data_IF_633572641024
#
_entry.id   IF_633572641024
#
_cell.length_a   1.000
_cell.length_b   1.000
_cell.length_c   1.000
_cell.angle_alpha   90.00
_cell.angle_beta   90.00
_cell.angle_gamma   90.00
#
_symmetry.space_group_name_H-M   'P 1'
#
loop_
_entity.id
_entity.type
_entity.pdbx_description
1 polymer ?
#
# COMPACT_ATOMS: atom_id res chain seq x y z
N UNK A 1 8.89 7.98 -12.32
CA UNK A 1 7.62 6.97 -11.58
C UNK A 1 6.81 7.34 -11.20
N UNK A 2 5.54 7.38 -11.07
CA UNK A 2 4.61 7.79 -10.17
C UNK A 2 4.32 7.16 -9.42
N UNK A 3 4.28 7.04 -7.72
CA UNK A 3 3.73 6.36 -6.73
C UNK A 3 2.68 6.70 -6.31
N UNK A 4 1.81 5.98 -5.37
CA UNK A 4 1.23 6.18 -4.28
C UNK A 4 1.26 5.87 -3.14
N UNK A 5 1.72 6.45 -2.13
CA UNK A 5 2.29 6.57 -0.55
C UNK A 5 0.72 6.10 0.14
N UNK A 6 0.11 4.80 0.28
CA UNK A 6 -1.02 4.69 1.40
C UNK A 6 -0.78 4.72 2.47
N UNK A 7 -0.81 5.99 3.23
CA UNK A 7 -0.75 6.12 4.38
C UNK A 7 -1.89 5.03 5.48
N UNK A 8 -1.12 3.56 5.70
CA UNK A 8 -2.47 2.93 6.04
C UNK A 8 -2.99 2.69 7.51
N UNK A 9 -3.06 4.17 8.41
CA UNK A 9 -3.24 4.30 9.98
C UNK A 9 -4.04 5.95 9.63
N UNK A 10 -5.04 6.04 10.69
CA UNK A 10 -5.98 7.08 11.16
C UNK A 10 -5.49 7.57 12.57
N UNK A 11 -4.11 7.13 12.95
CA UNK A 11 -3.65 7.71 14.15
C UNK A 11 -2.82 9.38 13.67
N UNK A 12 -3.00 10.18 14.07
CA UNK A 12 -2.26 11.36 13.97
C UNK A 12 -0.79 11.34 14.31
N UNK A 13 -0.73 10.61 15.19
CA UNK A 13 1.20 10.11 15.95
C UNK A 13 1.59 8.97 14.79
N UNK A 14 2.21 8.86 14.06
CA UNK A 14 2.23 7.18 13.16
C UNK A 14 3.95 7.59 12.61
N UNK A 15 4.16 6.33 13.35
CA UNK A 15 5.99 6.18 12.32
C UNK A 15 5.81 5.54 11.09
N UNK A 16 4.79 5.05 11.21
CA UNK A 16 4.55 4.85 9.45
C UNK A 16 4.05 5.72 8.67
N UNK A 17 3.39 6.51 9.15
CA UNK A 17 3.46 7.92 8.46
C UNK A 17 5.15 8.48 7.91
N UNK A 18 5.92 8.55 9.35
CA UNK A 18 6.85 9.05 9.06
C UNK A 18 7.50 8.48 8.38
N UNK A 19 7.60 7.09 8.30
CA UNK A 19 8.54 6.33 7.61
C UNK A 19 8.31 6.66 5.77
N UNK A 20 6.72 6.95 5.08
CA UNK A 20 6.18 7.29 4.10
C UNK A 20 6.39 8.60 3.92
N UNK A 21 6.93 9.69 5.09
CA UNK A 21 7.18 10.85 4.39
C UNK A 21 8.94 10.64 4.33
N UNK A 22 9.60 10.09 5.15
CA UNK A 22 11.22 9.89 4.79
C UNK A 22 11.58 8.97 3.36
N UNK A 23 10.27 7.87 2.89
CA UNK A 23 10.52 7.73 1.61
C UNK A 23 10.45 8.55 0.68
N UNK A 24 9.27 9.63 1.44
CA UNK A 24 8.96 10.64 0.07
C UNK A 24 10.09 11.29 -0.42
N UNK A 25 10.76 11.97 0.87
CA UNK A 25 11.70 12.83 0.27
C UNK A 25 13.09 12.27 0.02
N UNK A 26 13.20 11.03 0.60
CA UNK A 26 14.67 10.43 0.44
C UNK A 26 14.51 10.17 -1.07
N UNK A 27 13.67 9.47 -1.77
CA UNK A 27 13.49 8.88 -3.34
C UNK A 27 12.98 10.09 -4.52
N UNK A 28 13.20 11.54 -3.66
CA UNK A 28 12.42 12.63 -4.59
C UNK A 28 13.09 12.39 -6.08
N UNK A 29 14.57 11.86 -6.22
CA UNK A 29 15.47 12.32 -7.18
C UNK A 29 14.47 10.99 -8.01
N UNK A 30 14.42 9.64 -7.75
CA UNK A 30 14.34 8.45 -7.98
C UNK A 30 12.96 8.48 -8.84
N UNK A 31 12.13 8.87 -8.32
CA UNK A 31 10.28 8.97 -8.12
C UNK A 31 9.42 10.29 -7.69
N UNK A 32 8.19 10.44 -8.18
CA UNK A 32 7.56 11.25 -7.90
C UNK A 32 6.51 10.09 -7.00
N UNK A 33 6.73 10.37 -5.21
CA UNK A 33 5.74 9.94 -4.63
C UNK A 33 4.70 10.95 -3.80
N UNK A 34 3.59 10.32 -4.41
CA UNK A 34 1.94 11.09 -3.95
C UNK A 34 1.75 10.68 -2.43
N UNK A 35 1.56 11.14 -1.01
CA UNK A 35 1.27 10.38 0.25
C UNK A 35 -0.29 10.62 0.26
N UNK A 36 -0.97 9.78 0.18
CA UNK A 36 -2.42 9.31 0.30
C UNK A 36 -2.98 9.25 1.85
N UNK A 37 -4.07 10.03 2.13
CA UNK A 37 -4.49 9.36 3.53
C UNK A 37 -5.82 9.03 3.40
N UNK A 38 -6.32 7.31 4.35
CA UNK A 38 -7.41 7.22 3.81
C UNK A 38 -8.39 7.29 5.50
N UNK A 39 -7.54 7.84 6.61
CA UNK A 39 -8.38 8.51 7.62
C UNK A 39 -9.36 8.70 7.59
N UNK A 40 -9.98 9.38 6.36
CA UNK A 40 -11.14 10.13 6.23
C UNK A 40 -12.32 9.57 5.17
N UNK A 41 -11.84 8.14 5.02
CA UNK A 41 -12.70 7.39 4.67
C UNK A 41 -14.01 7.04 5.40
N UNK A 42 -15.37 7.10 5.01
CA UNK A 42 -16.47 6.44 5.62
C UNK A 42 -16.42 4.97 5.36
N UNK A 43 -16.62 4.66 6.96
CA UNK A 43 -16.88 2.63 7.17
C UNK A 43 -17.79 1.86 6.45
N UNK A 44 -16.83 1.21 5.81
CA UNK A 44 -17.39 0.31 4.60
C UNK A 44 -18.73 -0.62 4.69
N UNK A 45 -19.33 0.28 3.79
CA UNK A 45 -20.96 -0.78 3.80
C UNK A 45 -21.70 -1.01 2.73
N UNK A 46 -20.76 -1.74 2.00
CA UNK A 46 -21.57 -2.93 0.48
C UNK A 46 -22.64 -1.72 -0.17
N UNK A 47 -22.29 -0.82 -0.37
CA UNK A 47 -23.12 -0.40 -1.06
C UNK A 47 -24.14 -0.36 -2.22
N UNK A 48 -25.48 -1.26 -2.48
CA UNK A 48 -26.11 -1.67 -3.29
C UNK A 48 -25.83 -1.49 -4.35
N UNK A 49 -26.02 0.32 -4.95
CA UNK A 49 -25.97 0.89 -6.68
C UNK A 49 -24.40 0.44 -6.65
N UNK A 50 -23.22 -0.02 -5.78
CA UNK A 50 -21.82 0.27 -6.37
C UNK A 50 -20.95 1.85 -6.39
N UNK A 51 -22.26 2.45 -5.62
CA UNK A 51 -21.54 4.03 -5.96
C UNK A 51 -20.49 4.29 -4.26
N UNK A 52 -19.66 4.66 -4.79
CA UNK A 52 -18.43 4.87 -3.99
C UNK A 52 -18.48 6.30 -3.68
N UNK A 53 -17.80 6.74 -1.89
CA UNK A 53 -17.85 8.59 -1.71
C UNK A 53 -17.00 9.17 -2.42
N UNK A 54 -16.63 10.02 -2.70
CA UNK A 54 -15.83 11.34 -3.62
C UNK A 54 -14.42 10.91 -3.40
N UNK A 55 -13.98 11.31 -1.73
CA UNK A 55 -12.83 11.10 -1.25
C UNK A 55 -12.20 9.72 -1.70
N UNK A 56 -13.30 8.88 -1.73
CA UNK A 56 -12.76 7.41 -2.15
C UNK A 56 -12.44 6.80 -3.65
N UNK A 57 -13.34 7.96 -4.60
CA UNK A 57 -13.16 7.95 -5.62
C UNK A 57 -11.96 8.48 -6.57
N UNK A 58 -11.63 9.91 -5.64
CA UNK A 58 -10.19 10.60 -6.13
C UNK A 58 -8.81 9.59 -6.01
N UNK A 59 -9.00 8.96 -4.68
CA UNK A 59 -7.66 8.00 -4.27
C UNK A 59 -7.59 6.84 -5.50
N UNK A 60 -8.71 6.21 -5.83
CA UNK A 60 -9.06 5.55 -7.00
C UNK A 60 -8.60 5.65 -8.12
N UNK A 61 -8.88 6.64 -8.51
CA UNK A 61 -8.60 7.59 -9.51
C UNK A 61 -7.04 7.65 -9.64
N UNK A 62 -5.82 8.09 -8.69
CA UNK A 62 -4.79 8.15 -8.22
C UNK A 62 -4.04 7.24 -8.09
N UNK A 63 -4.54 6.12 -7.94
CA UNK A 63 -3.99 4.63 -8.11
C UNK A 63 -3.92 4.21 -9.39
N UNK A 64 -4.54 4.62 -10.01
CA UNK A 64 -5.27 4.20 -11.51
C UNK A 64 -4.03 4.64 -12.32
N UNK A 65 -3.74 6.32 -11.89
CA UNK A 65 -3.06 6.77 -12.94
C UNK A 65 -1.72 6.81 -12.76
N UNK A 66 -1.10 5.99 -11.54
CA UNK A 66 0.09 5.64 -10.60
C UNK A 66 1.11 4.36 -11.31
N UNK A 67 2.21 3.97 -11.68
CA UNK A 67 2.93 3.20 -11.93
C UNK A 67 2.93 2.18 -10.97
N UNK A 68 2.74 2.23 -9.59
CA UNK A 68 2.92 1.45 -8.47
C UNK A 68 2.44 2.02 -7.18
N UNK A 69 2.45 1.36 -6.16
CA UNK A 69 1.56 1.48 -4.80
C UNK A 69 2.78 1.09 -3.42
N UNK A 70 2.89 1.91 -2.56
CA UNK A 70 3.98 2.03 -1.27
C UNK A 70 2.63 2.12 -0.07
N UNK A 71 2.09 0.38 0.27
CA UNK A 71 0.98 0.60 1.27
C UNK A 71 2.54 0.51 2.60
N UNK A 72 2.10 1.42 3.46
CA UNK A 72 2.81 1.88 4.80
C UNK A 72 1.10 1.03 6.52
N UNK A 73 2.09 0.03 7.14
CA UNK A 73 1.06 -0.44 7.42
C UNK A 73 1.73 -0.34 9.05
N UNK A 74 0.96 -0.15 10.12
CA UNK A 74 1.24 -0.46 11.27
C UNK A 74 0.98 -2.03 11.60
N UNK A 75 1.00 -2.62 12.52
CA UNK A 75 0.40 -3.79 13.42
C UNK A 75 -0.34 -3.35 14.46
N UNK A 76 -1.19 -3.92 14.46
CA UNK A 76 -2.01 -3.93 15.64
C UNK A 76 -3.05 -5.69 15.89
N UNK A 77 -2.53 -6.06 16.79
CA UNK A 77 -3.23 -7.22 17.30
C UNK A 77 -2.56 -8.76 16.05
N UNK A 78 -1.33 -8.03 15.71
CA UNK A 78 -0.87 -9.56 15.04
C UNK A 78 -1.50 -9.37 13.19
N UNK A 79 -2.44 -8.16 13.26
CA UNK A 79 -3.13 -7.73 11.91
C UNK A 79 -2.68 -6.06 11.30
N UNK A 80 -3.20 -6.16 9.92
CA UNK A 80 -3.40 -5.11 9.41
C UNK A 80 -4.24 -4.18 10.60
N UNK A 81 -4.43 -2.45 10.74
CA UNK A 81 -5.50 -1.61 11.07
C UNK A 81 -6.56 -2.00 10.12
N UNK A 82 -7.93 -1.41 11.41
CA UNK A 82 -8.93 -1.91 10.83
C UNK A 82 -9.33 -1.05 9.64
N UNK A 83 -8.85 0.62 9.89
CA UNK A 83 -9.22 1.61 8.61
C UNK A 83 -8.33 1.12 7.42
N UNK A 84 -6.75 0.29 7.48
CA UNK A 84 -6.38 -0.76 6.29
C UNK A 84 -7.49 -1.36 5.49
N UNK A 85 -7.89 -2.07 6.12
CA UNK A 85 -8.78 -2.75 5.76
C UNK A 85 -10.00 -2.73 5.34
N UNK A 86 -10.58 -1.30 5.90
CA UNK A 86 -11.66 -0.71 5.59
C UNK A 86 -11.68 -0.20 4.00
N UNK A 87 -10.61 0.97 3.45
CA UNK A 87 -9.77 1.11 2.41
C UNK A 87 -9.74 0.38 1.39
N UNK A 88 -9.43 -0.90 1.37
CA UNK A 88 -8.86 -1.68 1.30
C UNK A 88 -10.43 -2.24 0.56
N UNK A 89 -11.54 -2.32 1.46
CA UNK A 89 -12.92 -2.71 0.75
C UNK A 89 -13.61 -1.93 0.23
N UNK A 90 -13.45 -0.50 0.39
CA UNK A 90 -13.66 0.27 -0.58
C UNK A 90 -13.30 0.45 -2.08
N UNK A 91 -11.85 0.47 -2.33
CA UNK A 91 -10.84 -0.01 -3.54
C UNK A 91 -10.90 -1.31 -4.17
N UNK A 92 -11.91 -2.00 -3.83
CA UNK A 92 -12.09 -3.14 -4.45
C UNK A 92 -13.55 -3.71 -4.96
N UNK A 93 -13.98 -2.57 -4.73
CA UNK A 93 -15.89 -2.60 -4.34
C UNK A 93 -16.25 -2.58 -5.76
N UNK A 94 -16.48 -2.73 -7.11
CA UNK A 94 -16.72 -2.06 -8.04
C UNK A 94 -16.14 -1.25 -8.70
N UNK A 95 -14.75 -1.02 -8.32
CA UNK A 95 -13.64 -0.28 -8.98
C UNK A 95 -12.01 -1.65 -8.94
N UNK A 96 -11.72 -1.70 -9.50
CA UNK A 96 -10.44 -2.34 -9.36
C UNK A 96 -8.85 -1.43 -10.28
N UNK A 97 -8.58 -0.18 -9.26
CA UNK A 97 -7.33 -0.05 -9.29
C UNK A 97 -5.99 -0.67 -8.78
N UNK A 98 -6.31 -1.17 -7.87
CA UNK A 98 -5.08 -2.45 -7.69
C UNK A 98 -5.17 -3.52 -8.15
N UNK A 99 -6.04 -3.95 -9.23
CA UNK A 99 -5.40 -5.11 -10.54
C UNK A 99 -4.20 -4.80 -11.11
N UNK A 100 -3.59 -5.99 -10.94
CA UNK A 100 -2.56 -6.41 -11.05
C UNK A 100 -1.25 -5.28 -10.82
N UNK A 101 -1.61 -3.87 -10.17
CA UNK A 101 -1.18 -2.97 -9.69
C UNK A 101 0.05 -3.49 -9.22
N UNK A 102 1.43 -3.26 -9.38
CA UNK A 102 2.21 -3.25 -8.50
C UNK A 102 2.74 -2.50 -7.67
N UNK A 103 3.14 -3.62 -5.99
CA UNK A 103 2.56 -3.00 -4.75
C UNK A 103 3.86 -3.06 -3.96
N UNK A 104 4.49 -2.15 -2.94
CA UNK A 104 5.47 -2.26 -2.17
C UNK A 104 4.78 -2.56 -0.91
N UNK A 105 5.22 -3.16 0.03
CA UNK A 105 4.92 -2.58 1.12
C UNK A 105 5.81 -2.57 2.69
N UNK A 106 5.60 -1.47 3.07
CA UNK A 106 6.29 -0.80 4.16
C UNK A 106 5.83 -0.99 5.67
N UNK A 107 6.61 -0.79 6.92
CA UNK A 107 5.86 -1.23 7.96
C UNK A 107 6.95 -0.53 9.01
N UNK A 108 6.10 0.20 9.34
CA UNK A 108 7.40 0.50 11.37
C UNK A 108 6.72 0.44 12.42
N UNK A 109 7.60 -0.37 13.08
CA UNK A 109 6.31 -1.03 14.58
C UNK A 109 7.78 -1.06 15.75
N UNK A 110 6.94 -0.52 17.26
CA UNK A 110 7.67 0.10 18.08
C UNK A 110 8.62 -0.94 18.97
N UNK A 111 8.09 -2.49 18.50
CA UNK A 111 8.68 -3.59 18.36
C UNK A 111 9.62 -4.27 17.52
N UNK A 112 10.51 -5.34 17.85
CA UNK A 112 11.72 -5.71 16.74
C UNK A 112 11.58 -6.34 15.49
N UNK A 113 9.85 -7.00 15.31
CA UNK A 113 9.35 -7.39 14.00
C UNK A 113 9.17 -6.30 12.97
N UNK A 114 8.94 -5.49 13.43
CA UNK A 114 8.79 -4.29 12.09
C UNK A 114 7.34 -4.14 11.42
N UNK A 115 6.30 -4.70 12.32
CA UNK A 115 4.75 -5.22 11.39
C UNK A 115 5.32 -6.36 10.80
N UNK A 116 5.94 -7.12 10.84
CA UNK A 116 6.07 -8.09 9.52
C UNK A 116 4.69 -9.36 9.41
N UNK A 117 3.70 -9.24 11.14
CA UNK A 117 2.69 -10.23 10.98
C UNK A 117 1.37 -9.71 9.73
N UNK A 118 1.72 -8.38 10.23
CA UNK A 118 0.18 -7.31 9.24
C UNK A 118 0.77 -7.42 7.55
N UNK A 119 2.43 -7.45 7.71
CA UNK A 119 2.54 -7.13 6.01
C UNK A 119 2.01 -8.47 5.99
N UNK A 120 2.78 -9.92 6.20
CA UNK A 120 2.23 -11.13 5.58
C UNK A 120 0.70 -10.88 5.51
N UNK A 121 0.32 -10.74 6.27
CA UNK A 121 -1.20 -10.91 6.52
C UNK A 121 -2.07 -9.78 4.97
N UNK A 122 -1.58 -8.15 5.12
CA UNK A 122 -1.50 -7.11 4.05
C UNK A 122 -1.74 -7.89 2.60
N UNK A 123 -0.44 -8.76 2.28
CA UNK A 123 0.04 -9.69 1.06
C UNK A 123 -0.95 -10.32 0.65
N UNK A 124 -1.55 -11.44 1.53
CA UNK A 124 -2.94 -12.21 1.56
C UNK A 124 -4.10 -11.29 1.70
N UNK A 125 -4.46 -10.65 2.06
CA UNK A 125 -5.60 -9.55 1.33
C UNK A 125 -5.41 -9.27 -0.07
N UNK A 126 -3.92 -8.74 -0.60
CA UNK A 126 -3.80 -7.83 -1.72
C UNK A 126 -3.51 -9.39 -2.54
N UNK A 127 -3.47 -10.79 -2.25
CA UNK A 127 -3.85 -11.45 -3.61
C UNK A 127 -5.09 -12.04 -3.72
N UNK A 128 -5.84 -11.45 -2.87
CA UNK A 128 -7.67 -11.69 -3.39
C UNK A 128 -8.27 -11.42 -4.20
N UNK A 129 -9.17 -12.05 -5.33
CA UNK A 129 -9.33 -11.74 -6.45
C UNK A 129 -9.89 -10.62 -7.24
N UNK A 130 -10.60 -10.16 -6.29
CA UNK A 130 -10.85 -8.28 -6.55
C UNK A 130 -10.04 -7.34 -6.13
N UNK A 131 -8.52 -8.05 -5.59
CA UNK A 131 -7.69 -7.04 -5.76
C UNK A 131 -6.55 -7.15 -6.54
N UNK A 132 -6.09 -8.68 -6.44
CA UNK A 132 -5.30 -9.42 -6.99
C UNK A 132 -4.17 -8.10 -7.50
N UNK A 133 -3.31 -7.60 -6.77
CA UNK A 133 -2.45 -6.31 -6.60
C UNK A 133 -1.15 -7.96 -7.22
N UNK A 134 0.32 -7.47 -7.84
CA UNK A 134 1.38 -8.16 -7.57
C UNK A 134 2.16 -7.25 -6.75
N UNK A 135 2.32 -7.81 -5.19
CA UNK A 135 3.04 -7.64 -4.90
C UNK A 135 4.65 -7.90 -5.02
N UNK A 136 5.60 -7.11 -4.47
CA UNK A 136 7.12 -7.07 -4.41
C UNK A 136 7.32 -8.03 -3.29
N UNK A 137 8.37 -9.30 -3.44
CA UNK A 137 8.48 -10.21 -2.90
C UNK A 137 9.11 -9.93 -1.11
N UNK A 138 9.90 -9.28 -1.86
CA UNK A 138 10.68 -8.34 -0.03
C UNK A 138 9.77 -7.57 0.75
N UNK A 139 9.85 -7.42 1.52
CA UNK A 139 9.47 -6.45 2.78
C UNK A 139 10.64 -5.66 3.41
N UNK A 140 10.30 -4.66 3.71
CA UNK A 140 10.94 -3.37 4.42
C UNK A 140 10.35 -3.48 6.04
N UNK A 141 10.60 -4.18 7.18
CA UNK A 141 10.56 -4.02 8.16
C UNK A 141 11.55 -2.85 9.09
N UNK A 142 10.75 -1.83 9.54
CA UNK A 142 11.34 -1.12 10.26
C UNK A 142 10.91 -1.12 11.53
N UNK A 143 12.19 -1.47 12.51
CA UNK A 143 12.08 -2.02 14.22
C UNK A 143 11.96 -0.66 15.09
N UNK A 144 12.14 -0.80 16.29
CA UNK A 144 12.25 0.55 17.08
C UNK A 144 11.94 1.81 16.53
N UNK A 145 10.87 1.73 16.06
CA UNK A 145 10.41 2.95 15.29
C UNK A 145 10.61 4.44 15.72
N UNK A 146 10.24 4.50 17.29
CA UNK A 146 10.22 5.45 18.26
C UNK A 146 11.62 6.15 18.06
N UNK A 147 12.52 5.51 18.10
CA UNK A 147 14.00 5.93 17.59
C UNK A 147 15.15 5.45 16.76
N UNK A 148 14.16 5.34 16.04
CA UNK A 148 14.27 5.31 14.13
C UNK A 148 14.49 6.59 13.66
N UNK A 149 14.09 7.42 13.64
CA UNK A 149 14.00 9.13 13.61
C UNK A 149 14.68 10.01 14.11
N UNK A 150 15.32 10.99 12.90
CA UNK A 150 15.69 12.53 14.52
C UNK A 150 14.64 13.40 13.89
N UNK A 151 15.48 14.43 14.40
CA UNK A 151 14.61 15.79 14.40
C UNK A 151 14.16 15.95 13.55
N UNK A 152 14.47 16.24 11.94
CA UNK A 152 14.54 16.30 10.68
C UNK A 152 13.43 15.35 10.56
N UNK A 153 12.97 14.21 10.96
CA UNK A 153 12.13 12.66 10.40
C UNK A 153 13.21 11.90 9.56
N UNK A 154 14.32 11.93 9.47
CA UNK A 154 14.53 11.39 8.66
C UNK A 154 15.48 9.87 9.43
N UNK A 155 15.88 9.27 9.03
CA UNK A 155 16.05 7.39 9.10
C UNK A 155 17.43 8.10 9.67
N UNK A 156 17.84 7.51 11.23
CA UNK A 156 19.53 7.37 11.71
C UNK A 156 20.34 6.21 11.26
N UNK A 157 19.57 5.16 10.95
CA UNK A 157 20.57 3.77 11.10
C UNK A 157 20.48 3.58 9.57
N UNK A 158 22.19 3.73 9.05
CA UNK A 158 23.09 3.65 7.78
C UNK A 158 22.64 2.35 6.95
N UNK A 159 22.28 0.97 7.81
CA UNK A 159 22.55 -0.56 7.66
C UNK A 159 20.79 -0.65 7.20
N UNK A 160 19.75 0.15 7.77
CA UNK A 160 18.53 0.11 7.37
C UNK A 160 18.32 1.14 6.33
N UNK A 161 18.81 2.51 6.44
CA UNK A 161 19.02 2.85 4.66
C UNK A 161 18.86 2.47 3.56
N UNK A 162 20.36 1.91 3.21
CA UNK A 162 20.88 1.28 2.57
C UNK A 162 20.01 -0.45 2.12
N UNK A 163 19.57 -0.90 3.00
CA UNK A 163 18.59 -1.48 3.09
C UNK A 163 17.21 -1.16 2.60
N UNK A 164 16.34 -0.25 2.60
CA UNK A 164 15.26 0.57 1.96
C UNK A 164 15.77 1.05 0.74
N UNK A 165 17.02 1.12 0.55
CA UNK A 165 17.42 1.45 -1.29
C UNK A 165 17.54 0.89 -2.04
N UNK A 166 17.96 -0.66 -1.46
CA UNK A 166 18.20 -1.52 -2.30
C UNK A 166 16.29 -2.29 -2.67
N UNK A 167 15.46 -1.97 -1.42
CA UNK A 167 14.82 -2.48 -1.77
C UNK A 167 13.61 -2.01 -2.71
N UNK A 168 13.95 -0.89 -2.79
CA UNK A 168 13.12 0.64 -3.24
C UNK A 168 13.49 0.63 -5.01
N UNK A 169 14.97 0.54 -5.35
CA UNK A 169 15.38 0.42 -6.37
C UNK A 169 14.75 -1.30 -7.11
N UNK A 170 14.81 -2.48 -5.88
CA UNK A 170 14.39 -3.55 -6.78
C UNK A 170 12.84 -2.96 -6.98
N UNK A 171 12.06 -2.50 -6.52
CA UNK A 171 10.56 -1.89 -6.65
C UNK A 171 10.40 -1.37 -7.78
N UNK A 172 11.55 -0.72 -7.98
CA UNK A 172 11.15 0.28 -10.14
C UNK A 172 11.69 -0.67 -10.45
N UNK A 173 12.69 -1.44 -10.66
CA UNK A 173 12.62 -2.52 -11.21
C UNK A 173 11.59 -3.94 -11.64
N UNK A 174 10.66 -3.81 -10.56
CA UNK A 174 9.60 -5.38 -10.66
C UNK A 174 8.27 -4.45 -10.58
N UNK A 175 8.22 -3.03 -11.08
CA UNK A 175 7.26 -1.92 -11.83
C UNK A 175 7.59 -2.22 -13.12
N UNK A 176 8.52 -2.18 -13.04
CA UNK A 176 9.07 -1.90 -15.55
C UNK A 176 8.47 -3.42 -15.40
N UNK A 177 9.22 -4.70 -15.00
CA UNK A 177 8.67 -6.03 -15.17
C UNK A 177 7.13 -6.28 -15.47
N UNK A 178 6.51 -5.93 -14.20
CA UNK A 178 5.68 -6.25 -13.95
C UNK A 178 4.59 -5.31 -15.03
N UNK A 179 4.70 -4.24 -15.80
CA UNK A 179 4.32 -3.72 -17.03
C UNK A 179 4.05 -4.40 -18.07
N UNK A 180 5.23 -5.66 -17.95
CA UNK A 180 5.12 -6.18 -19.47
C UNK A 180 4.43 -7.00 -19.86
N UNK A 181 4.00 -8.03 -18.03
CA UNK A 181 3.23 -9.15 -17.66
C UNK A 181 1.51 -8.96 -18.23
N UNK A 182 0.97 -8.57 -19.52
CA UNK A 182 0.08 -8.03 -20.06
C UNK A 182 -0.79 -8.94 -20.59
N UNK A 183 -0.23 -10.07 -20.61
CA UNK A 183 -1.51 -11.07 -21.71
C UNK A 183 -2.78 -11.15 -20.62
N UNK A 184 -2.43 -11.41 -19.32
CA UNK A 184 -3.69 -11.74 -18.84
C UNK A 184 -4.85 -10.95 -18.50
N UNK A 185 -4.10 -9.64 -18.69
CA UNK A 185 -5.07 -8.25 -18.09
C UNK A 185 -6.28 -7.75 -18.08
N UNK A 186 -6.82 -8.10 -19.36
CA UNK A 186 -8.09 -7.87 -19.90
C UNK A 186 -9.11 -9.07 -19.53
N UNK A 187 -8.54 -10.45 -19.35
CA UNK A 187 -9.50 -11.37 -18.68
C UNK A 187 -9.70 -11.06 -17.63
N UNK A 188 -8.45 -11.25 -16.44
CA UNK A 188 -8.45 -10.77 -15.07
C UNK A 188 -9.57 -9.70 -14.47
N UNK A 189 -9.45 -8.38 -15.65
CA UNK A 189 -10.37 -7.60 -15.28
C UNK A 189 -11.68 -8.43 -15.32
N UNK A 190 -12.28 -8.72 -16.35
CA UNK A 190 -13.52 -9.32 -16.64
C UNK A 190 -14.13 -10.55 -15.47
N UNK A 191 -12.90 -10.93 -14.86
CA UNK A 191 -12.93 -12.10 -13.99
C UNK A 191 -13.62 -11.21 -12.37
N UNK A 192 -12.61 -9.71 -12.27
CA UNK A 192 -12.74 -9.33 -11.23
C UNK A 192 -14.06 -8.62 -11.12
N UNK A 193 -14.53 -7.55 -12.24
CA UNK A 193 -15.93 -7.45 -12.83
C UNK A 193 -16.91 -8.34 -12.41
N UNK A 194 -17.11 -9.60 -13.04
CA UNK A 194 -17.89 -10.48 -12.74
C UNK A 194 -17.95 -11.53 -11.42
N UNK A 195 -17.24 -11.29 -10.86
CA UNK A 195 -17.28 -11.43 -9.70
C UNK A 195 -18.18 -11.16 -8.51
N UNK A 196 -19.40 -12.08 -7.88
CA UNK A 196 -20.15 -11.95 -7.16
C UNK A 196 -20.51 -12.84 -5.70
N UNK A 197 -20.19 -12.27 -4.50
CA UNK A 197 -20.59 -12.71 -3.73
C UNK A 197 -21.95 -13.64 -3.37
N UNK A 198 -22.82 -12.50 -3.93
CA UNK A 198 -24.43 -13.23 -3.75
C UNK A 198 -24.77 -14.69 -4.17
N UNK A 199 -23.55 -14.99 -5.51
CA UNK A 199 -23.70 -16.04 -6.40
C UNK A 199 -23.11 -17.11 -6.17
N UNK A 200 -21.99 -17.21 -4.75
CA UNK A 200 -21.25 -18.36 -4.37
C UNK A 200 -21.87 -19.08 -3.00
#
# INVERSE_FOLDING_TARGET
MKFIGLVGTNSKCSTNRQLLQYIQKHFADKADIELVEIKDFPVFNKPANKQLPENVLEVVKKIEEADGVIIGTPEYDHSIPAVLMNALAWVSYGVFPLLNKPVMITGASYGTLGASRAQLQLRQILNAPEIKANVLPDEFLLSHSLQAFDGNGDLVDLDVIQKLDAIFDDFRLFVKITGKLSHATELLHKEAENFDWESL
#
